data_IF_243034336219
#
_entry.id   IF_243034336219
#
_cell.length_a   1.000
_cell.length_b   1.000
_cell.length_c   1.000
_cell.angle_alpha   90.00
_cell.angle_beta   90.00
_cell.angle_gamma   90.00
#
_symmetry.space_group_name_H-M   'P 1'
#
loop_
_entity.id
_entity.type
_entity.pdbx_description
1 polymer ?
#
# COMPACT_ATOMS: atom_id res chain seq x y z
N UNK A 1 -26.28 -6.33 22.23
CA UNK A 1 -27.24 -5.39 21.13
C UNK A 1 -25.82 -4.59 20.83
N UNK A 2 -24.70 -4.91 20.14
CA UNK A 2 -23.72 -4.16 20.08
C UNK A 2 -23.51 -2.71 19.78
N UNK A 3 -23.43 -2.17 20.25
CA UNK A 3 -23.09 -0.34 19.30
C UNK A 3 -22.48 -0.50 18.31
N UNK A 4 -22.81 -0.39 17.03
CA UNK A 4 -22.22 -0.31 15.33
C UNK A 4 -21.65 1.40 15.76
N UNK A 5 -20.63 1.05 16.57
CA UNK A 5 -19.61 2.40 16.48
C UNK A 5 -19.55 3.10 14.61
N UNK A 6 -19.59 3.81 14.75
CA UNK A 6 -19.49 4.28 13.27
C UNK A 6 -18.25 4.49 13.26
N UNK A 7 -17.21 3.47 12.90
CA UNK A 7 -15.79 3.77 12.68
C UNK A 7 -15.88 4.87 11.34
N UNK A 8 -15.20 6.25 11.66
CA UNK A 8 -14.62 6.62 10.84
C UNK A 8 -14.33 6.22 9.88
N UNK A 9 -14.43 5.84 8.79
CA UNK A 9 -13.54 5.58 7.41
C UNK A 9 -13.23 6.57 6.49
N UNK A 10 -11.88 6.92 6.62
CA UNK A 10 -11.38 7.98 5.89
C UNK A 10 -10.24 7.24 4.45
N UNK A 11 -10.95 8.11 3.54
CA UNK A 11 -10.48 7.73 2.00
C UNK A 11 -9.04 7.97 1.74
N UNK A 12 -8.47 6.59 0.83
CA UNK A 12 -6.93 6.99 1.09
C UNK A 12 -6.77 6.73 -1.04
N UNK A 13 -5.94 7.57 -1.32
CA UNK A 13 -5.92 7.72 -2.50
C UNK A 13 -4.18 8.21 -3.12
N UNK A 14 -3.79 7.17 -4.04
CA UNK A 14 -2.53 7.60 -4.70
C UNK A 14 -2.32 6.58 -6.09
N UNK A 15 -1.35 7.38 -6.70
CA UNK A 15 -1.13 6.59 -7.38
C UNK A 15 0.61 7.17 -8.15
N UNK A 16 1.25 6.18 -9.16
CA UNK A 16 2.41 6.45 -10.05
C UNK A 16 1.99 6.02 -11.06
N UNK A 17 2.88 6.29 -11.71
CA UNK A 17 3.67 5.87 -13.16
C UNK A 17 4.56 4.65 -13.66
N UNK A 18 4.17 3.54 -14.25
CA UNK A 18 5.40 2.57 -15.00
C UNK A 18 5.59 2.70 -16.40
N UNK A 19 6.84 2.91 -16.73
CA UNK A 19 7.12 3.01 -18.45
C UNK A 19 7.37 1.62 -18.71
N UNK A 20 6.26 0.93 -18.88
CA UNK A 20 5.91 -0.60 -19.57
C UNK A 20 4.50 -0.41 -19.55
N UNK A 21 4.42 -1.31 -20.39
CA UNK A 21 3.17 -1.79 -21.13
C UNK A 21 2.27 -2.36 -20.19
N UNK A 22 0.83 -2.15 -20.28
CA UNK A 22 -0.07 -3.03 -19.31
C UNK A 22 -0.02 -4.40 -18.99
N UNK A 23 -0.05 -5.27 -20.40
CA UNK A 23 0.31 -6.42 -20.53
C UNK A 23 1.74 -7.40 -20.21
N UNK A 24 2.86 -6.56 -19.95
CA UNK A 24 4.39 -6.38 -19.52
C UNK A 24 3.94 -6.21 -17.41
N UNK A 25 3.41 -5.56 -17.55
CA UNK A 25 2.62 -5.34 -15.86
C UNK A 25 1.94 -6.24 -15.39
N UNK A 26 0.99 -6.72 -16.21
CA UNK A 26 -0.06 -7.52 -15.75
C UNK A 26 0.60 -8.68 -15.60
N UNK A 27 1.83 -9.71 -16.60
CA UNK A 27 2.67 -10.60 -16.31
C UNK A 27 3.70 -10.38 -14.92
N UNK A 28 4.30 -9.55 -14.97
CA UNK A 28 5.09 -8.82 -13.63
C UNK A 28 4.00 -9.41 -12.33
N UNK A 29 2.80 -8.75 -12.06
CA UNK A 29 2.55 -9.31 -11.28
C UNK A 29 1.69 -10.09 -10.66
N UNK A 30 1.52 -11.38 -11.49
CA UNK A 30 1.01 -12.76 -11.38
C UNK A 30 2.64 -13.37 -10.78
N UNK A 31 3.63 -12.94 -10.84
CA UNK A 31 5.21 -13.35 -10.10
C UNK A 31 5.16 -12.48 -8.70
N UNK A 32 4.77 -11.69 -8.61
CA UNK A 32 5.69 -10.74 -7.54
C UNK A 32 4.08 -10.56 -6.28
N UNK A 33 3.13 -10.06 -6.84
CA UNK A 33 2.29 -9.29 -6.07
C UNK A 33 1.52 -10.56 -5.55
N UNK A 34 2.37 -11.24 -4.47
CA UNK A 34 1.67 -12.21 -3.74
C UNK A 34 1.54 -11.31 -2.11
N UNK A 35 0.07 -11.92 -1.47
CA UNK A 35 0.40 -11.03 -0.11
C UNK A 35 1.00 -11.25 1.02
N UNK A 36 1.83 -12.13 0.92
CA UNK A 36 2.99 -12.05 2.14
C UNK A 36 4.02 -11.03 1.72
N UNK A 37 4.23 -10.40 0.52
CA UNK A 37 5.33 -9.96 -0.10
C UNK A 37 4.67 -8.37 0.15
N UNK A 38 3.65 -8.27 0.04
CA UNK A 38 3.33 -7.03 0.15
C UNK A 38 2.61 -6.46 1.67
N UNK A 39 2.99 -7.51 2.44
CA UNK A 39 2.66 -7.62 3.97
C UNK A 39 4.36 -7.18 4.22
N UNK A 40 5.34 -7.29 3.67
CA UNK A 40 6.61 -6.94 4.27
C UNK A 40 6.76 -5.85 3.49
N UNK A 41 6.14 -5.22 2.81
CA UNK A 41 6.65 -3.78 2.29
C UNK A 41 5.57 -2.63 3.17
N UNK A 42 4.23 -3.20 3.23
CA UNK A 42 3.78 -2.47 3.71
C UNK A 42 4.60 -2.55 5.41
N UNK A 43 5.36 -3.51 6.12
CA UNK A 43 6.05 -3.71 7.08
C UNK A 43 7.26 -2.42 7.16
N UNK A 44 8.09 -2.72 5.92
CA UNK A 44 9.34 -1.85 5.57
C UNK A 44 8.77 0.04 5.70
N UNK A 45 7.66 -0.04 4.62
CA UNK A 45 6.88 1.05 4.82
C UNK A 45 6.83 2.15 6.34
N UNK A 46 6.25 1.55 7.07
CA UNK A 46 5.73 1.48 8.35
C UNK A 46 7.26 2.05 9.41
N UNK A 47 8.06 0.85 9.04
CA UNK A 47 9.11 1.11 9.62
C UNK A 47 10.00 2.52 9.81
N UNK A 48 10.18 2.79 8.05
CA UNK A 48 10.70 4.30 7.56
C UNK A 48 9.99 5.38 7.44
N UNK A 49 8.51 5.05 7.77
CA UNK A 49 7.94 6.65 7.96
C UNK A 49 7.74 6.72 9.28
N UNK A 50 7.84 5.84 10.60
CA UNK A 50 7.99 5.60 12.01
C UNK A 50 9.27 6.41 12.05
N UNK A 51 10.71 6.27 12.02
CA UNK A 51 11.78 6.68 11.60
C UNK A 51 11.79 7.94 11.14
N UNK A 52 11.34 8.75 10.44
CA UNK A 52 11.00 9.75 10.30
C UNK A 52 9.89 10.49 11.11
N UNK A 53 9.16 10.10 11.32
CA UNK A 53 8.66 10.77 12.27
C UNK A 53 9.16 11.00 13.62
N UNK A 54 9.73 9.96 14.34
CA UNK A 54 10.63 9.80 15.34
C UNK A 54 11.85 11.38 15.33
N UNK A 55 12.20 11.47 14.05
CA UNK A 55 13.33 12.38 13.72
C UNK A 55 12.91 13.47 13.64
N UNK A 56 11.80 14.00 13.27
CA UNK A 56 11.26 15.66 13.25
C UNK A 56 10.17 15.36 14.71
N UNK A 57 10.07 14.69 15.06
CA UNK A 57 9.11 15.29 16.51
C UNK A 57 10.39 15.14 17.97
N UNK A 58 11.77 14.69 17.37
CA UNK A 58 12.00 14.51 18.81
C UNK A 58 11.13 13.88 20.43
N UNK A 59 10.96 12.59 19.70
CA UNK A 59 9.76 12.07 20.61
C UNK A 59 9.87 10.67 19.88
N UNK A 60 10.25 9.47 20.99
CA UNK A 60 10.08 8.42 20.62
C UNK A 60 8.47 7.76 20.78
N UNK A 61 8.37 7.19 18.92
CA UNK A 61 7.09 6.26 19.10
C UNK A 61 7.01 4.69 19.79
N UNK A 62 6.44 4.83 21.09
CA UNK A 62 6.35 3.02 21.43
C UNK A 62 6.00 2.25 20.06
N UNK A 63 5.95 2.81 19.16
CA UNK A 63 5.22 1.82 18.05
C UNK A 63 6.38 1.52 16.81
N UNK A 64 7.58 1.99 17.19
CA UNK A 64 8.79 1.20 16.44
C UNK A 64 9.24 -0.19 16.28
N UNK A 65 8.62 -0.78 16.35
CA UNK A 65 8.08 -2.37 16.14
C UNK A 65 7.80 -2.84 15.38
N UNK A 66 8.47 -3.70 14.07
CA UNK A 66 7.90 -4.09 12.76
C UNK A 66 6.71 -4.86 12.60
N UNK A 67 5.84 -3.92 12.13
CA UNK A 67 4.15 -4.75 12.18
C UNK A 67 4.47 -5.76 11.28
N UNK A 68 3.68 -6.96 12.35
CA UNK A 68 2.91 -8.20 11.47
C UNK A 68 2.06 -7.61 10.56
N UNK A 69 1.61 -7.96 9.59
CA UNK A 69 0.60 -7.22 8.63
C UNK A 69 0.09 -8.08 7.97
N UNK A 70 -0.70 -9.03 8.18
CA UNK A 70 -1.80 -10.01 7.18
C UNK A 70 -2.37 -8.76 5.86
N UNK A 71 -2.18 -9.39 4.86
CA UNK A 71 -2.40 -9.08 3.57
C UNK A 71 -3.48 -10.12 2.80
N UNK A 72 -4.81 -10.00 2.33
CA UNK A 72 -5.59 -10.67 1.37
C UNK A 72 -5.48 -10.12 0.10
N UNK A 73 -5.61 -10.51 -0.59
CA UNK A 73 -6.37 -10.23 -2.21
C UNK A 73 -7.77 -10.84 -2.44
N UNK A 74 -8.63 -10.07 -2.68
CA UNK A 74 -9.41 -10.25 -3.20
C UNK A 74 -10.06 -10.84 -4.95
N UNK A 75 -10.49 -11.39 -5.12
CA UNK A 75 -10.73 -11.63 -6.79
C UNK A 75 -10.39 -10.72 -7.77
N UNK A 76 -9.36 -11.05 -8.95
CA UNK A 76 -9.22 -10.18 -9.66
C UNK A 76 -10.12 -9.72 -10.63
N UNK A 77 -10.35 -8.51 -11.59
CA UNK A 77 -11.03 -8.31 -11.88
C UNK A 77 -10.33 -7.74 -13.09
N UNK A 78 -10.94 -8.09 -14.27
CA UNK A 78 -10.34 -7.41 -15.42
C UNK A 78 -11.34 -6.38 -16.24
N UNK A 79 -10.65 -5.63 -16.81
CA UNK A 79 -11.31 -4.48 -18.11
C UNK A 79 -10.34 -4.44 -19.36
N UNK A 80 -10.97 -3.74 -20.21
CA UNK A 80 -10.07 -3.42 -21.54
C UNK A 80 -9.22 -3.13 -21.64
N UNK A 81 -9.16 -1.95 -20.90
CA UNK A 81 -7.67 -1.17 -20.83
C UNK A 81 -7.35 -1.29 -19.10
N UNK A 82 -7.64 -2.37 -18.19
CA UNK A 82 -7.15 -2.25 -16.58
C UNK A 82 -7.38 -3.31 -16.02
N UNK A 83 -6.70 -3.49 -15.02
CA UNK A 83 -6.67 -4.72 -14.27
C UNK A 83 -6.86 -4.32 -12.45
N UNK A 84 -7.62 -4.55 -11.88
CA UNK A 84 -7.97 -4.35 -10.49
C UNK A 84 -7.98 -5.38 -9.51
N UNK A 85 -6.52 -5.18 -8.44
CA UNK A 85 -6.63 -6.13 -7.52
C UNK A 85 -6.92 -5.99 -6.21
N UNK A 86 -8.41 -6.07 -6.17
CA UNK A 86 -8.46 -5.49 -4.10
C UNK A 86 -7.46 -6.18 -3.53
N UNK A 87 -7.20 -5.62 -2.54
CA UNK A 87 -6.87 -5.85 -1.29
C UNK A 87 -6.91 -5.50 0.36
N UNK A 88 -6.75 -6.57 1.01
CA UNK A 88 -6.81 -5.62 2.22
C UNK A 88 -5.80 -6.24 3.06
N UNK A 89 -5.25 -5.29 4.43
CA UNK A 89 -4.63 -5.36 5.13
C UNK A 89 -5.03 -5.03 6.64
N UNK A 90 -4.42 -5.77 7.46
CA UNK A 90 -4.91 -5.84 8.78
C UNK A 90 -3.24 -5.99 9.64
N UNK A 91 -3.22 -5.38 10.47
CA UNK A 91 -1.97 -5.52 11.82
C UNK A 91 -2.56 -6.40 12.75
N UNK A 92 -1.82 -7.03 13.03
CA UNK A 92 -2.28 -8.01 14.59
C UNK A 92 -1.16 -7.44 15.34
N UNK A 93 -0.34 -6.59 15.61
CA UNK A 93 0.69 -6.22 17.00
C UNK A 93 1.30 -5.20 16.92
N UNK A 94 0.53 -4.29 15.85
CA UNK A 94 0.58 -2.66 15.81
C UNK A 94 -0.69 -1.90 15.67
N UNK A 95 -1.47 -1.77 16.39
CA UNK A 95 -2.74 -1.06 16.53
C UNK A 95 -2.90 0.58 15.77
N UNK A 96 -1.73 0.59 15.71
CA UNK A 96 -1.11 2.17 15.01
C UNK A 96 -1.29 2.25 13.23
N UNK A 97 -0.69 0.69 12.49
CA UNK A 97 -1.02 0.77 11.67
C UNK A 97 -2.46 0.52 11.00
N UNK A 98 -2.75 1.51 10.36
CA UNK A 98 -4.49 1.38 10.28
C UNK A 98 -5.11 0.36 9.28
N UNK A 99 -5.59 -0.02 9.78
CA UNK A 99 -6.39 -0.90 8.55
C UNK A 99 -6.69 -0.67 7.04
N UNK A 100 -6.79 -1.33 6.00
CA UNK A 100 -6.86 -0.84 4.36
C UNK A 100 -8.16 -1.79 3.96
N UNK A 101 -8.92 -1.53 3.60
CA UNK A 101 -9.28 -1.77 2.23
C UNK A 101 -9.39 -0.95 1.15
N UNK A 102 -8.58 -1.46 0.11
CA UNK A 102 -8.69 -0.79 -1.45
C UNK A 102 -8.65 -1.89 -2.79
N UNK A 103 -8.70 -1.20 -3.83
CA UNK A 103 -8.08 -1.77 -5.14
C UNK A 103 -7.25 -0.84 -5.47
N UNK A 104 -5.62 -1.96 -6.17
CA UNK A 104 -4.93 -1.53 -6.88
C UNK A 104 -5.53 -1.91 -8.16
N UNK A 105 -5.40 -0.35 -8.94
CA UNK A 105 -5.61 -0.39 -10.50
C UNK A 105 -4.38 -0.23 -11.28
N UNK A 106 -4.35 -1.34 -12.09
CA UNK A 106 -3.43 -0.90 -13.24
C UNK A 106 -3.57 -0.57 -14.25
N UNK A 107 -4.06 0.77 -15.44
CA UNK A 107 -4.52 1.15 -16.40
C UNK A 107 -3.62 1.68 -17.29
N UNK A 108 -4.03 1.14 -18.39
CA UNK A 108 -2.57 1.38 -19.98
C UNK A 108 -3.20 3.18 -19.87
N UNK A 109 -1.98 3.80 -20.19
CA UNK A 109 -1.92 5.02 -20.72
C UNK A 109 -1.35 5.07 -21.72
N UNK A 110 -1.45 4.89 -22.75
CA UNK A 110 -0.72 4.71 -24.06
C UNK A 110 -0.33 3.43 -24.13
N UNK A 111 0.44 3.29 -25.69
CA UNK A 111 1.17 1.96 -25.64
C UNK A 111 2.52 1.52 -24.99
N UNK A 112 3.12 2.26 -24.41
CA UNK A 112 4.21 2.09 -23.39
C UNK A 112 4.46 2.89 -21.85
N UNK A 113 3.05 2.40 -21.37
CA UNK A 113 2.77 3.30 -19.80
C UNK A 113 1.65 2.66 -19.36
N UNK A 114 1.52 2.03 -18.15
CA UNK A 114 1.25 1.91 -17.00
C UNK A 114 0.58 3.11 -15.64
N UNK A 115 -0.32 3.43 -15.91
CA UNK A 115 -1.04 3.99 -14.48
C UNK A 115 -1.44 3.26 -13.20
N UNK A 116 -1.19 2.98 -12.36
CA UNK A 116 -1.12 2.47 -11.25
C UNK A 116 -1.69 3.03 -9.83
N UNK A 117 -2.63 3.16 -9.23
CA UNK A 117 -3.79 3.80 -8.42
C UNK A 117 -3.71 2.74 -7.54
N UNK A 118 -4.08 3.35 -6.47
CA UNK A 118 -4.83 2.65 -5.07
C UNK A 118 -5.91 3.84 -4.40
N UNK A 119 -6.83 2.78 -4.68
CA UNK A 119 -8.11 3.66 -4.06
C UNK A 119 -8.89 2.92 -2.53
N UNK A 120 -9.27 3.36 -1.34
CA UNK A 120 -9.70 2.57 -0.70
C UNK A 120 -9.85 3.74 0.85
N UNK A 121 -10.79 2.65 1.76
CA UNK A 121 -10.81 2.83 3.02
C UNK A 121 -9.83 2.72 4.25
N UNK A 122 -9.77 3.27 4.87
CA UNK A 122 -8.89 3.43 6.32
C UNK A 122 -9.44 3.56 7.48
N UNK A 123 -9.49 3.02 8.57
CA UNK A 123 -9.77 3.06 9.65
C UNK A 123 -8.94 4.24 10.59
N UNK A 124 -9.37 5.22 11.62
CA UNK A 124 -8.26 5.52 12.40
C UNK A 124 -8.17 4.03 13.77
N UNK A 125 -7.10 4.75 14.45
CA UNK A 125 -6.19 3.67 15.40
C UNK A 125 -7.16 3.79 16.28
N UNK A 126 -7.69 2.72 17.42
CA UNK A 126 -9.30 2.87 18.33
C UNK A 126 -8.05 4.11 19.02
N UNK A 127 -9.24 4.77 19.71
CA UNK A 127 -9.27 5.77 21.10
C UNK A 127 -9.39 7.33 19.78
N UNK A 128 -8.60 7.16 18.63
CA UNK A 128 -8.56 8.18 17.87
C UNK A 128 -10.04 8.52 17.71
N UNK A 129 -9.86 10.31 17.99
CA UNK A 129 -11.34 11.16 17.38
C UNK A 129 -10.91 11.76 16.16
N UNK A 130 -11.79 11.82 15.65
CA UNK A 130 -12.03 12.99 14.24
C UNK A 130 -11.97 14.08 14.11
N UNK A 131 -11.21 14.80 13.30
CA UNK A 131 -10.31 15.99 13.94
C UNK A 131 -9.62 16.70 14.89
N UNK A 132 -9.13 15.65 15.23
CA UNK A 132 -7.82 15.89 16.14
C UNK A 132 -6.31 16.21 15.30
N UNK A 133 -5.18 16.79 15.45
CA UNK A 133 -3.77 16.25 15.58
C UNK A 133 -3.81 14.76 15.03
N UNK A 134 -4.03 13.97 16.27
CA UNK A 134 -3.76 12.76 16.15
C UNK A 134 -4.69 11.95 15.26
N UNK A 135 -5.81 11.99 14.48
CA UNK A 135 -6.22 11.19 13.69
C UNK A 135 -5.75 11.96 12.52
N UNK A 136 -5.32 13.10 12.23
CA UNK A 136 -4.63 14.12 11.12
C UNK A 136 -3.48 13.37 10.72
N UNK A 137 -2.72 13.33 12.03
CA UNK A 137 -1.29 12.17 11.67
C UNK A 137 -1.64 11.22 11.32
N UNK A 138 -2.02 10.29 11.74
CA UNK A 138 -2.48 8.88 11.43
C UNK A 138 -3.09 9.01 9.86
N UNK A 139 -4.08 9.53 9.31
CA UNK A 139 -4.41 9.74 8.27
C UNK A 139 -3.10 9.94 7.44
N UNK A 140 -2.07 11.04 7.67
CA UNK A 140 -0.85 11.24 6.71
C UNK A 140 -0.20 10.16 6.34
N UNK A 141 0.18 9.30 8.06
CA UNK A 141 1.31 8.32 8.06
C UNK A 141 0.33 7.24 6.79
N UNK A 142 -1.03 6.74 6.89
CA UNK A 142 -1.49 5.98 5.85
C UNK A 142 -1.39 6.13 4.74
N UNK A 143 -1.02 7.34 3.92
CA UNK A 143 -0.56 7.98 3.11
C UNK A 143 0.03 7.75 2.89
N UNK A 144 1.19 8.33 3.39
CA UNK A 144 3.09 8.00 3.18
C UNK A 144 3.37 6.25 2.84
N UNK A 145 2.14 5.52 4.12
CA UNK A 145 2.74 4.47 3.75
C UNK A 145 2.45 3.85 2.73
N UNK A 146 1.14 3.92 2.19
CA UNK A 146 0.19 3.38 1.21
C UNK A 146 1.20 3.77 -0.44
N UNK A 147 1.55 5.35 -0.56
CA UNK A 147 2.46 5.84 -1.36
C UNK A 147 3.84 4.69 -1.46
N UNK A 148 4.54 4.61 -0.47
CA UNK A 148 5.83 3.86 -0.13
C UNK A 148 5.39 2.25 -0.26
N UNK A 149 4.54 1.90 -0.22
CA UNK A 149 4.43 0.35 -0.63
C UNK A 149 4.13 0.29 -2.34
N UNK A 150 3.69 1.11 -2.62
CA UNK A 150 3.55 1.67 -4.10
C UNK A 150 4.50 1.48 -4.49
N UNK A 151 5.49 2.46 -4.29
CA UNK A 151 6.72 2.26 -4.78
C UNK A 151 7.50 1.03 -4.89
N UNK A 152 7.74 0.31 -3.22
CA UNK A 152 8.41 -0.54 -3.52
C UNK A 152 7.74 -1.76 -4.44
N UNK A 153 6.23 -1.84 -4.43
CA UNK A 153 5.66 -2.54 -5.48
C UNK A 153 6.07 -2.54 -7.20
N UNK A 154 5.96 -1.33 -7.28
CA UNK A 154 6.59 -0.73 -8.94
C UNK A 154 8.52 -1.40 -9.05
N UNK A 155 8.88 -0.82 -8.08
CA UNK A 155 10.30 -1.24 -8.32
C UNK A 155 10.43 -3.00 -8.54
N UNK A 156 9.58 -3.93 -8.13
CA UNK A 156 9.57 -5.05 -8.11
C UNK A 156 9.41 -5.54 -9.14
N UNK A 157 7.94 -4.78 -9.33
CA UNK A 157 7.41 -5.41 -11.12
C UNK A 157 8.09 -4.67 -12.24
N UNK A 158 9.29 -3.86 -12.37
CA UNK A 158 9.95 -3.42 -12.88
C UNK A 158 11.55 -4.66 -13.19
N UNK A 159 11.65 -4.74 -12.08
CA UNK A 159 12.96 -6.02 -11.69
C UNK A 159 12.34 -7.23 -12.13
N UNK A 160 11.51 -7.41 -12.09
CA UNK A 160 10.50 -8.68 -12.98
C UNK A 160 10.13 -8.58 -14.65
N UNK A 161 9.67 -7.73 -15.10
CA UNK A 161 9.48 -7.31 -16.45
C UNK A 161 10.61 -7.39 -17.29
N UNK A 162 11.85 -6.86 -16.87
CA UNK A 162 12.97 -6.59 -17.37
C UNK A 162 14.30 -7.79 -16.93
N UNK A 163 13.91 -9.10 -17.27
CA UNK A 163 14.82 -10.29 -17.14
C UNK A 163 16.37 -9.04 -17.53
N UNK A 164 17.23 -8.97 -16.40
CA UNK A 164 18.78 -9.06 -16.64
C UNK A 164 19.09 -9.13 -17.57
N UNK A 165 19.83 -8.35 -18.66
CA UNK A 165 20.60 -8.87 -19.49
C UNK A 165 21.72 -10.30 -19.23
N UNK A 166 21.98 -11.78 -20.06
CA UNK A 166 23.15 -12.41 -19.32
C UNK A 166 24.69 -11.39 -19.64
N UNK A 167 25.04 -11.03 -18.79
CA UNK A 167 26.45 -10.52 -18.76
C UNK A 167 27.47 -10.85 -19.46
N UNK A 168 27.81 -11.13 -21.00
CA UNK A 168 28.52 -11.32 -21.60
C UNK A 168 29.84 -11.75 -21.09
N UNK A 169 30.77 -12.04 -20.11
CA UNK A 169 31.89 -12.20 -20.14
C UNK A 169 32.89 -13.43 -20.91
#
# INVERSE_FOLDING_TARGET
>A
MTDVESRSAHFVHDFAGIDLPLVDVVRAIEIVATPHLVGEFVAVAWNDEIRVLEAVQDRHHPHAGGPLVDVAFGPQRSRRDAVILPITWRTRTEPWVPPLDADIEFASFGPRRTHVHVYGCSELPPGSVTGTEESSLAQRLTVAIVRHVLVLLIERIIANAMPTEPSHH
#
